data_IF_889333362847
#
_entry.id   IF_889333362847
#
_cell.length_a   1.000
_cell.length_b   1.000
_cell.length_c   1.000
_cell.angle_alpha   90.00
_cell.angle_beta   90.00
_cell.angle_gamma   90.00
#
_symmetry.space_group_name_H-M   'P 1'
#
loop_
_entity.id
_entity.type
_entity.pdbx_description
1 polymer ?
#
# COMPACT_ATOMS: atom_id res chain seq x y z
N UNK A 1 7.11 -5.06 1.46
CA UNK A 1 5.98 -4.45 0.69
C UNK A 1 4.78 -4.36 1.87
N UNK A 2 4.22 -3.33 1.41
CA UNK A 2 3.09 -3.55 2.21
C UNK A 2 1.77 -3.30 0.84
N UNK A 3 0.64 -4.19 1.28
CA UNK A 3 -0.57 -3.68 0.46
C UNK A 3 -1.50 -3.30 1.50
N UNK A 4 -2.25 -2.51 1.47
CA UNK A 4 -3.59 -1.90 2.09
C UNK A 4 -5.18 -2.69 1.56
N UNK A 5 -5.56 -3.93 1.96
CA UNK A 5 -6.48 -4.21 1.52
C UNK A 5 -7.45 -3.72 2.38
N UNK A 6 -8.80 -3.30 1.99
CA UNK A 6 -10.09 -2.76 2.65
C UNK A 6 -11.36 -3.52 2.11
N UNK A 7 -11.75 -3.88 3.38
CA UNK A 7 -13.07 -5.00 3.63
C UNK A 7 -14.00 -3.79 4.34
N UNK A 8 -15.50 -4.56 4.05
CA UNK A 8 -16.91 -3.75 4.33
C UNK A 8 -17.62 -4.19 5.90
N UNK A 9 -17.45 -4.69 6.68
CA UNK A 9 -18.13 -5.38 7.93
C UNK A 9 -18.25 -3.85 8.33
N UNK A 10 -19.60 -4.31 9.73
CA UNK A 10 -20.27 -3.20 9.90
C UNK A 10 -19.59 -2.31 11.57
N UNK A 11 -18.41 -2.95 11.70
CA UNK A 11 -17.01 -2.20 12.68
C UNK A 11 -16.14 -1.26 11.68
N UNK A 12 -15.51 -0.41 12.52
CA UNK A 12 -14.19 0.23 12.31
C UNK A 12 -13.10 0.13 13.07
N UNK A 13 -13.16 -0.82 13.87
CA UNK A 13 -11.98 -0.99 15.31
C UNK A 13 -11.37 -1.78 14.51
N UNK A 14 -11.51 -3.08 13.78
CA UNK A 14 -10.92 -4.51 13.64
C UNK A 14 -10.08 -4.33 12.28
N UNK A 15 -9.44 -3.33 12.17
CA UNK A 15 -8.01 -3.38 11.77
C UNK A 15 -7.00 -4.53 11.75
N UNK A 16 -6.64 -5.16 10.95
CA UNK A 16 -5.53 -6.66 11.56
C UNK A 16 -4.54 -6.77 10.13
N UNK A 17 -3.53 -7.30 10.79
CA UNK A 17 -1.97 -7.14 9.85
C UNK A 17 -1.81 -8.76 9.72
N UNK A 18 -1.74 -8.89 8.51
CA UNK A 18 -2.00 -10.68 8.31
C UNK A 18 -0.47 -10.68 7.45
N UNK A 19 0.29 -11.61 7.80
CA UNK A 19 1.74 -11.76 7.65
C UNK A 19 1.67 -12.63 6.43
N UNK A 20 1.85 -12.12 5.49
CA UNK A 20 1.18 -12.56 4.21
C UNK A 20 0.27 -11.52 2.82
N UNK A 21 -0.52 -12.38 2.04
CA UNK A 21 -1.24 -11.65 1.22
C UNK A 21 -2.78 -11.99 1.60
N UNK A 22 -3.98 -10.78 1.10
CA UNK A 22 -5.15 -11.12 0.91
C UNK A 22 -5.37 -10.98 -0.51
N UNK A 23 -6.39 -11.32 -0.99
CA UNK A 23 -6.88 -11.34 -2.95
C UNK A 23 -8.14 -11.44 -2.57
N UNK A 24 -8.96 -10.21 -3.18
CA UNK A 24 -10.02 -9.64 -3.16
C UNK A 24 -10.61 -10.65 -4.22
N UNK A 25 -10.26 -11.89 -3.98
CA UNK A 25 -11.43 -12.84 -4.95
C UNK A 25 -10.98 -14.51 -3.78
N UNK A 26 -12.44 -15.05 -4.60
CA UNK A 26 -11.85 -16.57 -3.84
C UNK A 26 -12.17 -17.81 -5.17
N UNK A 27 -12.22 -18.54 -4.37
CA UNK A 27 -12.52 -20.09 -5.65
C UNK A 27 -13.80 -19.46 -6.26
N UNK A 28 -14.52 -19.68 -7.54
CA UNK A 28 -15.54 -19.86 -8.24
C UNK A 28 -16.26 -20.84 -8.27
N UNK A 29 -15.42 -22.35 -7.93
CA UNK A 29 -16.20 -23.95 -8.10
C UNK A 29 -16.44 -24.38 -6.77
N UNK A 30 -17.94 -24.36 -6.49
CA UNK A 30 -18.40 -24.56 -5.31
C UNK A 30 -17.65 -25.91 -4.63
N UNK A 31 -17.38 -26.71 -4.95
CA UNK A 31 -16.91 -28.02 -4.51
C UNK A 31 -15.20 -27.48 -4.15
N UNK A 32 -14.33 -26.42 -4.66
CA UNK A 32 -13.39 -26.01 -4.51
C UNK A 32 -12.89 -26.23 -2.88
N UNK A 33 -12.29 -26.58 -2.33
CA UNK A 33 -11.69 -26.25 -0.90
C UNK A 33 -11.49 -25.11 -0.25
N UNK A 34 -12.44 -24.64 0.61
CA UNK A 34 -12.62 -23.12 1.24
C UNK A 34 -11.25 -23.25 2.28
N UNK A 35 -10.51 -24.10 2.54
CA UNK A 35 -9.41 -24.41 3.51
C UNK A 35 -8.64 -25.23 2.85
N UNK A 36 -7.29 -24.59 2.86
CA UNK A 36 -5.86 -25.65 2.45
C UNK A 36 -4.84 -25.25 3.52
N UNK A 37 -4.07 -26.31 3.66
CA UNK A 37 -3.27 -26.24 4.91
C UNK A 37 -2.01 -26.76 4.08
N UNK A 38 -0.87 -26.34 4.55
CA UNK A 38 0.11 -26.46 3.70
C UNK A 38 0.11 -26.38 2.56
N UNK A 39 -0.09 -25.33 2.08
CA UNK A 39 -0.31 -25.16 0.23
C UNK A 39 0.89 -24.45 -0.50
N UNK A 40 0.83 -25.74 -1.39
CA UNK A 40 2.03 -25.20 -2.81
C UNK A 40 1.24 -24.10 -3.56
N UNK A 41 1.58 -23.08 -3.62
CA UNK A 41 1.11 -22.34 -4.69
C UNK A 41 1.65 -21.84 -5.76
N UNK A 42 1.15 -22.04 -7.10
CA UNK A 42 1.30 -22.16 -8.40
C UNK A 42 1.04 -20.70 -9.12
N UNK A 43 1.62 -19.35 -9.04
CA UNK A 43 1.64 -18.50 -9.75
C UNK A 43 1.63 -18.11 -11.20
N UNK A 44 0.90 -17.96 -12.06
CA UNK A 44 0.96 -17.67 -13.65
C UNK A 44 0.11 -16.62 -14.04
N UNK A 45 1.14 -16.76 -15.58
CA UNK A 45 -0.02 -15.72 -16.27
C UNK A 45 -0.64 -16.06 -17.64
N UNK A 46 -0.06 -17.60 -17.93
CA UNK A 46 -0.74 -18.97 -18.97
C UNK A 46 -2.96 -18.57 -19.06
N UNK A 47 -2.82 -18.31 -20.13
CA UNK A 47 -4.39 -18.50 -20.44
C UNK A 47 -5.29 -20.08 -20.19
N UNK A 48 -6.12 -19.97 -19.14
CA UNK A 48 -6.87 -21.28 -19.22
C UNK A 48 -7.98 -21.53 -19.64
N UNK A 49 -8.00 -20.37 -20.40
CA UNK A 49 -9.35 -20.06 -21.33
C UNK A 49 -9.55 -20.04 -22.60
N UNK A 50 -10.77 -20.23 -23.57
CA UNK A 50 -10.80 -19.78 -24.84
C UNK A 50 -10.52 -18.55 -25.08
N UNK A 51 -9.11 -19.12 -25.49
CA UNK A 51 -8.52 -17.62 -26.17
C UNK A 51 -8.99 -17.69 -28.13
N UNK A 52 -10.07 -16.88 -28.38
CA UNK A 52 -9.58 -16.50 -29.92
C UNK A 52 -7.99 -15.98 -30.86
N UNK A 53 -8.09 -16.16 -31.41
CA UNK A 53 -6.59 -16.38 -32.20
C UNK A 53 -6.38 -14.68 -32.43
N UNK A 54 -5.40 -13.80 -32.34
CA UNK A 54 -5.63 -12.53 -32.88
C UNK A 54 -5.17 -12.09 -34.12
N UNK A 55 -5.28 -13.22 -34.59
CA UNK A 55 -5.15 -12.85 -36.17
C UNK A 55 -6.67 -13.12 -36.93
N UNK A 56 -7.65 -12.46 -37.64
CA UNK A 56 -8.75 -13.49 -38.19
C UNK A 56 -8.92 -14.55 -38.49
N UNK A 57 -8.57 -15.84 -37.17
CA UNK A 57 -9.13 -17.34 -38.58
C UNK A 57 -10.47 -17.63 -38.08
N UNK A 58 -10.96 -17.39 -39.45
CA UNK A 58 -12.27 -17.91 -39.88
C UNK A 58 -12.09 -19.26 -39.91
N UNK A 59 -12.93 -20.67 -39.21
CA UNK A 59 -12.99 -21.58 -39.71
C UNK A 59 -13.92 -22.34 -40.98
N UNK A 60 -13.13 -22.94 -41.78
CA UNK A 60 -14.11 -23.37 -43.13
C UNK A 60 -14.34 -24.63 -42.99
N UNK A 61 -16.10 -25.07 -42.73
CA UNK A 61 -16.03 -26.47 -42.30
C UNK A 61 -16.95 -27.07 -43.44
N UNK A 62 -17.00 -28.48 -44.20
CA UNK A 62 -17.91 -28.66 -45.18
C UNK A 62 -19.24 -29.73 -44.20
N UNK A 63 -18.66 -30.02 -43.28
CA UNK A 63 -19.53 -31.30 -42.61
C UNK A 63 -19.72 -30.96 -41.05
N UNK A 64 -20.89 -31.45 -40.07
CA UNK A 64 -20.94 -31.56 -38.66
C UNK A 64 -19.55 -32.32 -38.13
N UNK A 65 -19.29 -33.51 -38.44
CA UNK A 65 -17.96 -34.07 -38.12
C UNK A 65 -16.82 -33.00 -38.07
N UNK A 66 -16.30 -32.67 -39.15
CA UNK A 66 -15.34 -31.57 -38.96
C UNK A 66 -15.39 -30.35 -37.89
N UNK A 67 -16.65 -30.11 -37.93
CA UNK A 67 -16.84 -28.85 -37.20
C UNK A 67 -16.30 -29.64 -35.88
N UNK A 68 -17.37 -30.52 -35.27
CA UNK A 68 -17.09 -31.15 -34.01
C UNK A 68 -15.24 -31.62 -33.37
N UNK A 69 -14.82 -31.94 -34.49
CA UNK A 69 -13.01 -31.94 -34.24
C UNK A 69 -12.59 -30.85 -33.82
N UNK A 70 -12.95 -30.09 -34.50
CA UNK A 70 -12.44 -28.24 -34.48
C UNK A 70 -12.53 -27.88 -33.09
N UNK A 71 -13.89 -28.20 -32.54
CA UNK A 71 -14.30 -27.74 -30.91
C UNK A 71 -13.40 -28.48 -30.12
N UNK A 72 -13.11 -30.03 -30.38
CA UNK A 72 -12.08 -30.96 -29.71
C UNK A 72 -11.37 -30.55 -29.69
N UNK A 73 -10.59 -30.32 -30.68
CA UNK A 73 -9.33 -30.06 -30.77
C UNK A 73 -8.42 -28.63 -30.08
N UNK A 74 -9.38 -27.20 -30.35
CA UNK A 74 -9.31 -26.12 -29.53
C UNK A 74 -9.35 -26.59 -28.23
N UNK A 75 -10.27 -27.22 -27.55
CA UNK A 75 -10.81 -27.79 -25.80
C UNK A 75 -9.17 -28.66 -25.37
N UNK A 76 -8.81 -29.54 -26.33
CA UNK A 76 -7.36 -30.17 -26.30
C UNK A 76 -6.48 -29.58 -25.71
N UNK A 77 -6.15 -28.64 -26.35
CA UNK A 77 -5.02 -27.67 -26.00
C UNK A 77 -5.16 -27.30 -24.91
N UNK A 78 -6.54 -26.81 -24.19
CA UNK A 78 -6.35 -26.26 -22.80
C UNK A 78 -6.66 -27.28 -21.55
N UNK A 79 -7.48 -28.72 -22.16
CA UNK A 79 -7.23 -29.79 -21.44
C UNK A 79 -6.10 -29.97 -21.35
N UNK A 80 -4.48 -29.67 -22.26
CA UNK A 80 -3.40 -30.03 -22.13
C UNK A 80 -2.57 -29.33 -21.09
N UNK A 81 -3.12 -27.95 -20.88
CA UNK A 81 -2.05 -27.53 -20.12
C UNK A 81 -2.64 -27.52 -18.86
N UNK A 82 -4.39 -27.92 -18.53
CA UNK A 82 -4.73 -28.56 -17.17
C UNK A 82 -3.97 -29.61 -16.37
N UNK A 83 -3.49 -30.65 -17.61
CA UNK A 83 -2.77 -32.07 -17.07
C UNK A 83 -1.48 -31.57 -16.39
N UNK A 84 -0.84 -30.55 -17.59
CA UNK A 84 0.44 -30.67 -17.00
C UNK A 84 0.41 -29.91 -15.57
N UNK A 85 -0.56 -28.72 -14.86
CA UNK A 85 -0.63 -28.45 -13.67
C UNK A 85 -1.20 -29.73 -12.92
N UNK A 86 -1.99 -30.55 -13.34
CA UNK A 86 -2.54 -31.36 -12.43
C UNK A 86 -1.53 -32.80 -12.02
N UNK A 87 -0.55 -32.85 -13.22
CA UNK A 87 0.88 -34.01 -13.08
C UNK A 87 1.43 -32.90 -11.68
N UNK A 88 2.03 -31.70 -11.94
CA UNK A 88 2.75 -31.35 -11.33
C UNK A 88 2.05 -31.91 -9.39
N UNK A 89 0.92 -31.31 -9.64
CA UNK A 89 0.39 -31.56 -8.38
C UNK A 89 0.09 -32.72 -7.88
N UNK A 90 0.67 -34.12 -8.36
CA UNK A 90 1.00 -35.15 -8.35
C UNK A 90 2.05 -35.61 -8.28
N UNK A 91 3.02 -35.07 -8.58
CA UNK A 91 4.68 -35.19 -8.26
C UNK A 91 4.90 -34.42 -6.77
N UNK A 92 4.12 -33.17 -6.52
CA UNK A 92 4.76 -32.67 -5.49
C UNK A 92 3.70 -33.11 -4.31
N UNK A 93 2.37 -33.11 -4.24
CA UNK A 93 1.68 -33.82 -3.27
C UNK A 93 1.38 -35.05 -3.28
N UNK A 94 1.79 -35.90 -3.50
CA UNK A 94 1.55 -37.33 -3.73
C UNK A 94 1.30 -38.46 -2.61
N UNK A 95 2.26 -38.32 -2.14
CA UNK A 95 1.88 -39.18 -0.50
C UNK A 95 1.42 -38.48 0.59
N UNK A 96 2.12 -36.77 0.70
CA UNK A 96 1.52 -35.85 1.26
C UNK A 96 0.57 -35.19 1.41
N UNK A 97 -0.38 -35.08 2.30
CA UNK A 97 -1.50 -33.86 2.64
C UNK A 97 -1.31 -32.76 2.48
N UNK A 98 -0.46 -32.13 1.35
CA UNK A 98 0.04 -31.09 0.78
C UNK A 98 -1.35 -30.14 0.07
N UNK A 99 -1.28 -28.88 0.38
CA UNK A 99 -2.38 -28.42 -0.29
C UNK A 99 -1.95 -28.01 -1.69
N UNK A 100 -3.01 -27.71 -2.95
CA UNK A 100 -2.15 -27.22 -3.91
C UNK A 100 -3.30 -26.04 -4.57
N UNK A 101 -2.51 -24.80 -4.85
CA UNK A 101 -3.54 -23.64 -5.01
C UNK A 101 -3.22 -22.88 -6.10
N UNK A 102 -3.36 -22.35 -7.18
CA UNK A 102 -3.09 -21.86 -8.55
C UNK A 102 -3.79 -20.61 -8.68
N UNK A 103 -2.73 -19.61 -8.85
CA UNK A 103 -3.13 -18.51 -8.87
C UNK A 103 -2.49 -18.04 -10.00
N UNK A 104 -3.77 -17.67 -10.94
CA UNK A 104 -3.74 -17.25 -12.34
C UNK A 104 -4.07 -15.73 -12.80
N UNK A 105 -3.66 -15.22 -13.48
CA UNK A 105 -3.72 -13.57 -13.58
C UNK A 105 -4.85 -13.51 -15.22
N UNK A 106 -4.77 -14.72 -16.02
CA UNK A 106 -6.02 -14.83 -16.72
C UNK A 106 -6.94 -15.30 -16.68
N UNK A 107 -7.78 -15.77 -17.14
CA UNK A 107 -9.50 -16.26 -16.59
C UNK A 107 -9.16 -17.72 -16.76
N UNK A 108 -9.62 -18.69 -16.20
CA UNK A 108 -9.91 -20.23 -16.16
C UNK A 108 -11.41 -20.44 -16.68
N UNK A 109 -11.45 -21.15 -17.32
CA UNK A 109 -12.40 -21.47 -18.07
C UNK A 109 -13.82 -22.63 -17.14
N UNK A 110 -14.78 -22.45 -17.02
CA UNK A 110 -15.46 -23.22 -16.02
C UNK A 110 -15.22 -24.82 -16.14
N UNK A 111 -14.74 -25.59 -17.24
CA UNK A 111 -14.38 -27.39 -17.61
C UNK A 111 -12.97 -27.74 -16.84
N UNK A 112 -12.11 -26.31 -17.25
CA UNK A 112 -10.64 -26.67 -16.25
C UNK A 112 -10.50 -26.41 -14.56
N UNK A 113 -12.16 -25.28 -14.20
CA UNK A 113 -12.51 -25.23 -13.25
C UNK A 113 -13.36 -26.69 -12.49
N UNK A 114 -13.76 -27.43 -13.07
CA UNK A 114 -14.03 -28.55 -12.69
C UNK A 114 -13.38 -29.45 -12.56
N UNK A 115 -12.18 -29.35 -13.74
CA UNK A 115 -11.53 -30.51 -13.58
C UNK A 115 -9.93 -30.65 -12.66
N UNK A 116 -9.78 -29.07 -12.28
CA UNK A 116 -8.46 -28.95 -11.27
C UNK A 116 -9.88 -28.98 -9.68
N UNK A 117 -11.39 -28.94 -9.82
CA UNK A 117 -12.18 -28.90 -8.26
C UNK A 117 -12.10 -30.47 -8.15
N UNK A 118 -11.95 -31.47 -9.13
CA UNK A 118 -12.17 -32.99 -8.63
C UNK A 118 -10.96 -32.66 -8.30
N UNK A 119 -9.80 -32.73 -8.83
CA UNK A 119 -8.03 -32.84 -8.50
C UNK A 119 -8.20 -32.53 -6.85
N UNK A 120 -9.04 -31.25 -6.54
CA UNK A 120 -8.68 -30.80 -5.00
C UNK A 120 -7.44 -29.61 -5.55
N UNK A 121 -7.69 -29.09 -6.24
CA UNK A 121 -6.88 -27.81 -6.31
C UNK A 121 -7.56 -26.82 -6.32
N UNK A 122 -7.27 -25.11 -5.66
CA UNK A 122 -7.98 -24.50 -5.32
C UNK A 122 -7.22 -23.68 -6.84
N UNK A 123 -8.35 -23.23 -7.52
CA UNK A 123 -7.94 -22.35 -8.75
C UNK A 123 -8.38 -20.78 -8.34
N UNK A 124 -7.66 -19.79 -8.29
CA UNK A 124 -8.11 -18.18 -8.84
C UNK A 124 -7.33 -18.07 -9.87
N UNK A 125 -8.60 -16.74 -10.53
CA UNK A 125 -8.64 -16.72 -11.53
C UNK A 125 -8.60 -14.90 -12.01
N UNK A 126 -7.61 -14.49 -12.58
CA UNK A 126 -8.00 -13.10 -12.85
C UNK A 126 -7.38 -12.49 -11.71
N UNK A 127 -6.36 -12.77 -11.40
CA UNK A 127 -5.32 -11.85 -10.03
C UNK A 127 -5.11 -10.58 -10.41
N UNK A 128 -4.79 -9.50 -9.67
CA UNK A 128 -4.24 -8.59 -10.05
C UNK A 128 -2.66 -8.66 -10.13
N UNK A 129 -2.26 -8.40 -11.18
CA UNK A 129 -0.41 -8.00 -11.60
C UNK A 129 0.52 -8.12 -10.55
N UNK A 130 0.13 -6.36 -9.73
CA UNK A 130 0.87 -6.06 -8.40
C UNK A 130 0.77 -7.48 -7.27
N UNK A 131 -0.40 -8.24 -7.21
CA UNK A 131 -0.18 -9.34 -6.26
C UNK A 131 0.21 -10.37 -6.66
N UNK A 132 0.85 -10.85 -7.96
CA UNK A 132 1.82 -11.85 -8.63
C UNK A 132 3.10 -11.51 -7.72
N UNK A 133 3.13 -10.30 -7.88
CA UNK A 133 4.77 -9.68 -7.25
C UNK A 133 4.55 -9.74 -5.96
N UNK A 134 3.56 -9.38 -5.53
CA UNK A 134 3.67 -9.63 -3.79
C UNK A 134 3.68 -11.34 -3.36
N UNK A 135 3.24 -11.82 -4.53
CA UNK A 135 3.14 -12.94 -3.74
C UNK A 135 4.69 -14.01 -3.83
N UNK A 136 5.52 -13.37 -5.39
CA UNK A 136 6.51 -13.97 -5.68
C UNK A 136 7.51 -13.39 -4.02
N UNK A 137 7.60 -11.98 -3.86
CA UNK A 137 8.07 -12.08 -2.55
C UNK A 137 7.51 -12.41 -1.01
N UNK A 138 6.30 -12.79 -1.09
CA UNK A 138 5.40 -13.95 0.26
C UNK A 138 6.11 -15.07 0.30
N UNK A 139 5.74 -15.79 -0.99
CA UNK A 139 5.44 -17.12 -0.57
C UNK A 139 7.06 -17.36 -1.28
N UNK A 140 8.07 -16.94 -2.19
CA UNK A 140 8.98 -17.06 -1.92
C UNK A 140 9.40 -18.39 -3.87
N UNK A 141 7.90 -18.08 -4.43
CA UNK A 141 7.56 -18.57 -5.98
C UNK A 141 8.20 -17.88 -6.75
N UNK A 142 8.14 -18.26 -8.24
CA UNK A 142 8.46 -17.77 -9.60
C UNK A 142 7.19 -17.68 -10.20
N UNK A 143 7.00 -16.44 -10.36
CA UNK A 143 5.49 -16.29 -11.15
C UNK A 143 6.22 -16.56 -12.88
N UNK A 144 4.98 -18.02 -12.92
CA UNK A 144 5.79 -18.53 -14.77
C UNK A 144 4.56 -17.57 -15.88
N UNK A 145 5.45 -17.83 -17.21
CA UNK A 145 5.03 -17.42 -18.15
C UNK A 145 4.75 -18.57 -19.01
N UNK A 146 4.47 -19.56 -18.96
CA UNK A 146 4.37 -20.93 -19.65
C UNK A 146 4.11 -21.82 -18.60
N UNK A 147 3.83 -23.31 -19.07
CA UNK A 147 3.54 -24.58 -18.45
C UNK A 147 4.07 -25.04 -19.05
N UNK A 148 5.42 -24.75 -19.63
CA UNK A 148 6.01 -25.92 -20.56
C UNK A 148 7.40 -26.33 -19.84
N UNK A 149 7.82 -25.41 -18.75
CA UNK A 149 9.05 -26.46 -17.89
C UNK A 149 8.44 -26.18 -16.56
N UNK A 150 7.36 -26.92 -16.12
CA UNK A 150 6.83 -26.72 -14.43
C UNK A 150 7.96 -27.52 -14.01
N UNK A 151 8.59 -26.86 -12.86
CA UNK A 151 9.57 -27.65 -11.98
C UNK A 151 9.13 -27.38 -10.43
N UNK A 152 8.77 -28.36 -9.76
CA UNK A 152 8.78 -28.27 -7.97
C UNK A 152 9.21 -26.75 -7.41
N UNK A 153 10.76 -26.80 -7.90
CA UNK A 153 11.50 -25.20 -7.42
C UNK A 153 10.74 -24.22 -8.17
N UNK A 154 9.87 -23.75 -8.74
CA UNK A 154 8.77 -22.79 -9.14
C UNK A 154 7.82 -22.30 -8.30
N UNK A 155 7.43 -23.51 -7.33
CA UNK A 155 6.06 -23.52 -6.50
C UNK A 155 6.57 -22.44 -4.90
N UNK A 156 6.12 -21.48 -4.59
CA UNK A 156 5.61 -21.24 -3.69
C UNK A 156 4.85 -22.00 -2.52
N UNK A 157 5.04 -21.41 -1.21
CA UNK A 157 4.85 -22.19 -0.05
C UNK A 157 4.73 -21.12 1.12
N UNK A 158 2.85 -21.39 1.09
CA UNK A 158 2.29 -21.28 2.40
C UNK A 158 1.31 -21.80 3.20
N UNK A 159 1.78 -21.73 4.77
CA UNK A 159 1.21 -22.25 5.65
C UNK A 159 -0.43 -23.44 6.16
N UNK A 160 -0.71 -21.73 5.72
CA UNK A 160 -2.38 -21.62 5.36
C UNK A 160 -2.93 -20.46 3.99
N UNK A 161 -3.97 -21.10 3.77
CA UNK A 161 -4.56 -20.56 2.54
C UNK A 161 -6.00 -20.96 2.68
N UNK A 162 -6.85 -19.72 3.03
CA UNK A 162 -8.42 -19.93 3.00
C UNK A 162 -9.10 -19.01 2.75
N UNK A 163 -10.47 -19.37 2.01
CA UNK A 163 -11.47 -18.29 1.63
C UNK A 163 -12.54 -17.60 3.09
N UNK A 164 -12.22 -16.43 2.76
CA UNK A 164 -13.29 -15.95 3.67
C UNK A 164 -14.47 -15.31 2.99
N UNK A 165 -15.87 -15.54 3.21
CA UNK A 165 -16.85 -14.96 2.60
C UNK A 165 -17.53 -14.35 3.37
N UNK A 166 -17.67 -12.21 3.35
CA UNK A 166 -18.09 -11.81 3.83
C UNK A 166 -19.72 -11.01 2.66
N UNK A 167 -20.34 -11.38 3.17
CA UNK A 167 -21.89 -11.43 2.42
C UNK A 167 -21.95 -12.06 0.53
N UNK A 168 -21.55 -11.21 -0.39
CA UNK A 168 -21.48 -11.93 -1.73
C UNK A 168 -19.85 -11.52 -1.84
N UNK A 169 -19.25 -11.04 -1.14
CA UNK A 169 -17.92 -10.70 -1.58
C UNK A 169 -16.99 -11.80 -1.12
N UNK A 170 -15.75 -12.28 -1.75
CA UNK A 170 -14.95 -13.42 -1.72
C UNK A 170 -13.45 -13.07 -0.90
N UNK A 171 -13.03 -13.13 -0.29
CA UNK A 171 -10.98 -12.81 0.11
C UNK A 171 -10.66 -14.27 0.35
N UNK A 172 -9.47 -14.12 -0.43
CA UNK A 172 -8.42 -15.36 -0.17
C UNK A 172 -7.34 -15.01 0.63
N UNK A 173 -7.17 -15.56 2.17
CA UNK A 173 -6.28 -15.32 3.11
C UNK A 173 -4.91 -16.20 2.45
N UNK A 174 -3.70 -15.43 2.40
CA UNK A 174 -2.64 -16.39 2.34
C UNK A 174 -1.51 -16.19 3.15
N UNK A 175 -1.81 -16.73 4.73
CA UNK A 175 -0.95 -16.93 5.63
C UNK A 175 0.00 -17.63 5.84
N UNK A 176 0.91 -17.13 6.93
CA UNK A 176 2.13 -18.23 7.49
C UNK A 176 3.36 -18.44 6.35
N UNK A 177 3.28 -17.76 5.34
CA UNK A 177 4.07 -17.73 3.81
C UNK A 177 5.27 -17.46 4.68
N UNK A 178 6.63 -18.75 3.91
CA UNK A 178 8.09 -18.73 4.17
C UNK A 178 8.96 -17.50 4.49
N UNK A 179 8.74 -16.41 3.70
CA UNK A 179 9.52 -15.53 3.78
C UNK A 179 8.37 -13.92 3.17
N UNK A 180 7.89 -13.55 4.59
CA UNK A 180 7.09 -12.85 4.63
C UNK A 180 7.77 -11.10 4.77
N UNK A 181 8.06 -11.08 3.78
CA UNK A 181 8.86 -9.77 3.01
C UNK A 181 7.81 -8.93 2.12
N UNK A 182 6.58 -8.95 2.03
CA UNK A 182 5.44 -8.82 1.66
C UNK A 182 4.20 -8.93 2.80
N UNK A 183 3.54 -8.17 3.47
CA UNK A 183 2.34 -8.27 3.93
C UNK A 183 1.35 -7.36 4.03
N UNK A 184 0.01 -7.56 4.60
CA UNK A 184 -1.21 -7.23 4.44
C UNK A 184 -2.03 -6.81 5.30
N UNK A 185 -2.04 -5.15 5.26
CA UNK A 185 -3.29 -4.74 6.78
C UNK A 185 -4.35 -4.37 5.98
N UNK A 186 -5.17 -5.38 6.66
CA UNK A 186 -6.72 -5.65 6.03
C UNK A 186 -7.13 -4.47 7.01
N UNK A 187 -7.67 -3.74 6.56
CA UNK A 187 -8.85 -2.30 6.85
C UNK A 187 -9.88 -2.62 6.74
N UNK A 188 -10.80 -2.60 8.03
CA UNK A 188 -12.02 -2.90 7.96
C UNK A 188 -12.54 -1.86 8.56
N UNK A 189 -14.45 -1.10 7.75
CA UNK A 189 -14.83 -0.13 8.17
C UNK A 189 -16.25 -0.45 7.62
N UNK A 190 -17.31 0.34 8.15
CA UNK A 190 -18.69 0.06 7.78
C UNK A 190 -19.02 1.08 6.55
N UNK A 191 -18.32 1.90 6.04
CA UNK A 191 -18.01 3.15 4.72
C UNK A 191 -16.78 3.29 4.15
N UNK A 192 -17.53 3.94 2.85
CA UNK A 192 -16.21 3.92 1.89
C UNK A 192 -15.25 5.03 1.99
N UNK A 193 -16.34 6.32 2.51
CA UNK A 193 -15.06 7.22 2.96
C UNK A 193 -14.48 7.51 4.54
N UNK A 194 -14.89 6.35 5.16
CA UNK A 194 -13.56 6.11 6.50
C UNK A 194 -12.97 5.03 6.11
N UNK A 195 -12.68 3.92 5.37
CA UNK A 195 -12.04 2.76 4.80
C UNK A 195 -11.28 4.27 4.28
N UNK A 196 -11.48 4.94 3.21
CA UNK A 196 -10.24 5.85 2.02
C UNK A 196 -10.04 6.24 3.26
N UNK A 197 -10.26 7.30 4.40
CA UNK A 197 -9.85 7.80 5.50
C UNK A 197 -8.53 6.99 6.21
N UNK A 198 -8.98 5.96 6.66
CA UNK A 198 -8.45 5.14 7.85
C UNK A 198 -6.78 4.75 7.01
N UNK A 199 -7.09 4.05 5.22
CA UNK A 199 -6.38 3.79 4.57
C UNK A 199 -5.00 4.80 4.15
N UNK A 200 -5.79 6.43 4.38
CA UNK A 200 -4.52 6.93 3.91
C UNK A 200 -3.58 7.70 5.46
N UNK A 201 -4.42 7.52 6.38
CA UNK A 201 -3.89 7.73 8.03
C UNK A 201 -2.86 6.61 8.34
N UNK A 202 -3.26 5.17 7.74
CA UNK A 202 -2.01 3.99 7.71
C UNK A 202 -1.09 4.43 6.76
N UNK A 203 -1.26 4.85 5.47
CA UNK A 203 -0.18 5.17 4.49
C UNK A 203 0.68 6.16 5.27
N UNK A 204 0.35 7.30 5.39
CA UNK A 204 0.95 8.31 6.27
C UNK A 204 2.24 8.07 7.20
N UNK A 205 1.20 7.23 8.06
CA UNK A 205 1.94 6.70 9.44
C UNK A 205 3.05 5.92 8.37
N UNK A 206 2.77 4.95 7.63
CA UNK A 206 3.62 3.87 7.56
C UNK A 206 5.32 4.78 7.11
N UNK A 207 4.84 5.65 6.09
CA UNK A 207 5.78 6.72 5.85
C UNK A 207 6.38 7.48 6.62
N UNK A 208 5.96 7.83 7.81
CA UNK A 208 6.48 8.70 8.59
C UNK A 208 7.77 7.40 9.58
N UNK A 209 7.06 6.32 9.79
CA UNK A 209 8.04 5.66 10.10
C UNK A 209 9.24 5.22 9.36
N UNK A 210 8.71 4.80 8.28
CA UNK A 210 10.19 4.49 7.07
C UNK A 210 11.15 5.39 6.94
N UNK A 211 10.56 6.68 7.16
CA UNK A 211 11.43 7.99 6.85
C UNK A 211 11.92 8.18 8.34
N UNK A 212 11.89 7.84 9.45
CA UNK A 212 12.43 7.86 11.03
C UNK A 212 13.41 6.85 10.80
N UNK A 213 13.17 5.54 10.17
CA UNK A 213 14.29 4.01 10.04
C UNK A 213 15.13 4.38 9.29
N UNK A 214 14.82 5.47 7.67
CA UNK A 214 16.27 5.70 7.08
C UNK A 214 16.74 7.11 7.65
N UNK A 215 16.18 7.86 8.32
CA UNK A 215 17.26 9.32 8.92
C UNK A 215 17.78 8.41 9.43
N UNK A 216 17.52 7.87 10.92
CA UNK A 216 18.45 7.11 12.23
C UNK A 216 18.31 8.43 13.03
N UNK A 217 17.32 9.17 13.10
CA UNK A 217 17.16 10.18 13.82
C UNK A 217 16.01 11.17 13.82
N UNK A 218 15.50 11.50 15.43
CA UNK A 218 13.75 12.15 14.97
C UNK A 218 14.08 12.89 15.97
N UNK A 219 13.54 13.90 15.31
CA UNK A 219 13.15 15.68 16.97
C UNK A 219 12.01 15.51 17.45
N UNK A 220 11.80 16.22 18.41
CA UNK A 220 10.87 16.73 19.58
C UNK A 220 10.03 17.28 18.27
N UNK A 221 8.85 16.66 18.56
CA UNK A 221 8.10 17.37 17.83
C UNK A 221 6.68 18.52 18.46
N UNK A 222 5.20 18.62 17.44
CA UNK A 222 4.40 19.46 18.52
C UNK A 222 5.01 21.10 18.44
N UNK A 223 5.79 21.95 17.77
CA UNK A 223 6.31 22.82 17.83
C UNK A 223 7.68 23.38 18.13
N UNK A 224 8.21 22.29 19.06
CA UNK A 224 8.97 22.29 19.70
C UNK A 224 10.85 22.66 19.07
N UNK A 225 10.90 22.16 17.82
CA UNK A 225 12.23 22.51 17.28
C UNK A 225 11.54 23.99 16.32
N UNK A 226 10.59 24.68 15.77
CA UNK A 226 10.10 25.65 15.38
C UNK A 226 10.78 26.82 16.40
N UNK A 227 10.17 26.70 17.89
CA UNK A 227 10.61 27.98 18.84
C UNK A 227 11.83 27.65 19.24
N UNK A 228 12.43 26.68 19.50
CA UNK A 228 14.36 26.75 19.21
C UNK A 228 14.91 27.37 18.58
N UNK A 229 14.22 26.91 17.03
CA UNK A 229 14.79 27.68 16.01
C UNK A 229 15.00 29.39 15.59
N UNK A 230 13.25 29.42 16.20
CA UNK A 230 12.96 30.89 16.13
C UNK A 230 13.94 31.54 16.60
N UNK A 231 13.90 31.43 18.26
CA UNK A 231 14.77 31.54 18.97
C UNK A 231 16.09 31.81 18.77
N UNK A 232 16.93 30.69 18.48
CA UNK A 232 18.30 30.68 17.97
C UNK A 232 18.44 31.97 16.42
N UNK A 233 17.61 32.27 15.73
CA UNK A 233 17.29 33.21 15.00
C UNK A 233 17.18 34.13 15.34
N UNK A 234 16.48 35.00 16.48
CA UNK A 234 16.09 35.98 17.03
C UNK A 234 17.80 36.24 17.87
N UNK A 235 18.17 35.27 18.22
CA UNK A 235 19.81 35.84 18.97
C UNK A 235 20.55 36.20 17.64
N UNK A 236 20.70 35.48 16.38
CA UNK A 236 21.61 35.33 15.26
C UNK A 236 21.22 36.43 14.89
N UNK A 237 20.17 37.35 14.73
CA UNK A 237 19.93 38.72 14.11
C UNK A 237 20.79 39.70 14.80
N UNK A 238 21.51 39.75 15.71
CA UNK A 238 22.37 40.76 16.05
C UNK A 238 23.96 40.20 15.29
N UNK A 239 24.07 39.46 14.96
CA UNK A 239 25.38 39.37 14.14
C UNK A 239 25.38 39.35 12.39
N UNK A 240 23.62 39.61 12.08
CA UNK A 240 23.79 40.14 10.30
C UNK A 240 23.40 41.49 10.64
N UNK A 241 24.04 42.21 9.81
CA UNK A 241 24.27 43.77 9.35
C UNK A 241 23.03 44.02 7.73
N UNK A 242 22.85 45.17 8.08
CA UNK A 242 21.53 45.93 7.04
C UNK A 242 20.66 45.52 7.30
N UNK A 243 19.68 45.50 5.95
CA UNK A 243 18.59 45.37 5.14
C UNK A 243 18.44 43.76 5.91
N UNK A 244 18.91 42.91 5.58
CA UNK A 244 19.07 41.01 5.85
C UNK A 244 18.38 40.84 7.14
N UNK A 245 18.71 41.77 8.42
CA UNK A 245 18.05 41.50 9.32
C UNK A 245 16.66 41.65 9.89
N UNK A 246 16.36 42.48 8.64
CA UNK A 246 14.41 42.16 8.62
C UNK A 246 13.95 41.17 8.20
N UNK A 247 15.04 40.40 6.99
CA UNK A 247 14.54 39.49 6.41
C UNK A 247 14.72 38.08 7.54
N UNK A 248 16.01 37.99 8.10
CA UNK A 248 16.02 37.20 9.52
C UNK A 248 15.34 37.23 10.07
N UNK A 249 14.51 38.51 10.72
CA UNK A 249 13.36 38.46 11.74
C UNK A 249 12.23 38.01 11.08
N UNK A 250 11.78 38.42 10.05
CA UNK A 250 10.25 37.67 9.75
C UNK A 250 10.38 36.31 9.43
N UNK A 251 11.23 35.88 8.64
CA UNK A 251 11.68 34.31 8.90
C UNK A 251 11.26 33.57 10.17
N UNK A 252 12.09 34.27 11.24
CA UNK A 252 11.90 33.72 12.44
C UNK A 252 10.75 34.11 13.70
N UNK A 253 10.13 35.06 12.93
CA UNK A 253 8.15 35.29 13.62
C UNK A 253 7.56 34.45 12.72
N UNK A 254 8.01 34.10 11.70
CA UNK A 254 6.98 32.56 10.70
C UNK A 254 7.01 31.49 11.53
N UNK A 255 8.49 31.15 11.88
CA UNK A 255 8.34 29.80 12.30
C UNK A 255 7.17 29.49 13.82
N UNK A 256 6.54 30.66 14.52
CA UNK A 256 5.79 30.34 15.54
C UNK A 256 4.26 30.01 14.50
N UNK A 257 4.44 30.29 13.58
CA UNK A 257 2.77 29.84 12.96
C UNK A 257 2.52 28.28 13.21
N UNK A 258 3.63 27.22 13.82
CA UNK A 258 3.08 25.83 13.85
C UNK A 258 2.25 25.91 15.32
N UNK A 259 3.02 26.73 16.23
CA UNK A 259 2.73 26.38 17.41
C UNK A 259 1.70 26.92 18.33
N UNK A 260 1.76 27.97 17.27
CA UNK A 260 0.65 29.24 17.16
C UNK A 260 -0.91 28.41 16.88
N UNK A 261 -1.02 27.83 15.46
CA UNK A 261 -1.76 26.45 14.63
C UNK A 261 -2.26 26.05 15.50
N UNK A 262 -1.44 25.10 16.27
CA UNK A 262 -1.82 24.11 17.40
C UNK A 262 -2.50 24.28 18.47
N UNK A 263 -2.63 25.67 19.21
CA UNK A 263 -2.96 26.07 20.36
C UNK A 263 -4.41 26.98 19.93
N UNK A 264 -4.21 27.12 18.81
CA UNK A 264 -5.30 27.96 18.54
C UNK A 264 -6.66 26.59 17.87
N UNK A 265 -5.86 25.79 17.31
CA UNK A 265 -7.42 24.45 17.17
C UNK A 265 -7.03 23.67 18.76
N UNK A 266 -6.58 23.90 19.84
CA UNK A 266 -6.87 22.79 20.65
C UNK A 266 -7.99 23.94 21.22
N UNK A 267 -8.12 25.13 21.09
CA UNK A 267 -9.04 26.34 21.73
C UNK A 267 -8.56 26.93 22.96
N UNK A 268 -6.81 26.85 22.76
CA UNK A 268 -6.42 27.83 23.97
C UNK A 268 -5.67 28.91 23.61
N UNK A 269 -5.14 29.71 24.08
CA UNK A 269 -4.81 31.39 24.01
C UNK A 269 -3.59 31.28 23.32
N UNK A 270 -3.59 31.57 21.92
CA UNK A 270 -2.38 31.96 21.16
C UNK A 270 -1.14 32.77 21.87
N UNK A 271 -1.08 33.76 22.68
CA UNK A 271 -0.67 34.88 23.06
C UNK A 271 0.30 33.89 24.38
N UNK A 272 -0.58 33.95 24.96
CA UNK A 272 -0.20 33.08 26.45
C UNK A 272 0.25 32.01 26.49
N UNK A 273 -0.05 30.84 25.65
CA UNK A 273 0.33 29.76 25.82
C UNK A 273 1.79 30.00 24.85
N UNK A 274 2.39 30.65 24.04
CA UNK A 274 3.57 30.75 23.19
C UNK A 274 4.61 32.16 24.04
N UNK A 275 4.10 32.85 25.19
CA UNK A 275 5.13 33.70 25.93
C UNK A 275 5.28 32.57 27.00
N UNK A 276 4.19 31.15 27.89
CA UNK A 276 4.58 30.71 28.80
C UNK A 276 6.12 29.19 28.21
N UNK A 277 5.79 29.10 26.56
CA UNK A 277 6.69 27.89 25.90
C UNK A 277 8.14 28.76 26.14
N UNK A 278 8.47 30.01 25.60
CA UNK A 278 9.30 30.98 25.28
C UNK A 278 10.29 31.11 26.25
N UNK A 279 9.48 31.46 27.56
CA UNK A 279 10.11 32.00 28.64
C UNK A 279 10.67 30.52 29.34
N UNK A 280 9.78 29.27 29.46
CA UNK A 280 10.69 28.39 29.85
C UNK A 280 11.53 27.51 28.81
N UNK A 281 11.49 27.40 27.59
CA UNK A 281 12.71 27.12 26.73
C UNK A 281 13.52 28.20 26.87
N UNK A 282 13.54 29.43 27.32
CA UNK A 282 14.68 30.42 27.69
C UNK A 282 15.66 29.90 29.31
N UNK A 283 14.27 29.83 30.01
CA UNK A 283 15.41 28.88 31.38
C UNK A 283 16.17 27.58 31.31
N UNK A 284 15.26 27.06 30.71
CA UNK A 284 15.19 25.32 30.88
C UNK A 284 16.68 24.72 29.55
N UNK A 285 16.53 25.62 28.83
CA UNK A 285 17.19 25.16 27.38
C UNK A 285 16.34 24.01 27.27
N UNK A 286 15.43 23.18 27.34
CA UNK A 286 15.10 22.06 26.47
C UNK A 286 14.12 22.77 25.92
N UNK A 287 13.75 21.22 25.04
CA UNK A 287 12.88 21.37 23.66
C UNK A 287 11.96 21.19 24.18
N UNK A 288 10.74 22.54 24.38
CA UNK A 288 9.66 22.49 24.83
C UNK A 288 8.51 22.77 23.91
N UNK A 289 7.64 21.41 24.06
CA UNK A 289 6.61 21.89 23.17
C UNK A 289 5.09 22.37 23.49
N UNK A 290 4.26 22.55 22.93
CA UNK A 290 2.45 22.97 23.17
C UNK A 290 1.76 21.45 23.63
N UNK A 291 1.45 21.35 24.88
CA UNK A 291 0.69 20.03 25.02
C UNK A 291 -1.19 20.53 24.10
N UNK A 292 -1.34 19.74 23.76
CA UNK A 292 -2.90 20.02 22.75
C UNK A 292 -3.32 19.71 24.07
N UNK A 293 -4.07 18.80 25.08
CA UNK A 293 -5.38 18.80 25.93
C UNK A 293 -5.19 19.84 27.00
N UNK A 294 -4.09 20.41 27.59
CA UNK A 294 -3.64 21.60 28.60
C UNK A 294 -3.49 22.92 27.87
N UNK A 295 -2.81 22.83 27.01
CA UNK A 295 -2.38 24.05 26.40
C UNK A 295 -0.81 24.55 27.63
N UNK A 296 -0.07 23.35 28.09
CA UNK A 296 0.73 23.82 28.92
C UNK A 296 1.74 23.18 28.49
N UNK A 297 3.09 23.98 28.31
CA UNK A 297 4.63 23.69 28.07
C UNK A 297 4.99 22.31 28.24
N UNK A 298 5.36 21.85 27.46
CA UNK A 298 6.11 20.14 27.73
C UNK A 298 6.69 19.46 27.47
N UNK A 299 6.99 18.57 27.41
CA UNK A 299 9.02 18.03 27.05
C UNK A 299 8.13 16.71 25.67
N UNK A 300 8.42 17.75 24.66
CA UNK A 300 7.74 16.26 23.30
C UNK A 300 8.46 15.10 23.24
N UNK A 301 9.33 15.16 24.07
CA UNK A 301 10.14 13.97 23.55
C UNK A 301 9.89 12.66 25.11
N UNK A 302 9.45 12.83 25.94
CA UNK A 302 8.68 12.67 27.53
C UNK A 302 7.16 12.06 26.82
N UNK A 303 6.67 13.04 26.41
CA UNK A 303 5.57 12.44 25.48
C UNK A 303 5.40 11.91 24.47
N UNK A 304 6.28 11.06 23.99
CA UNK A 304 6.38 10.21 22.96
C UNK A 304 6.25 11.11 21.24
N UNK A 305 6.12 12.25 21.22
CA UNK A 305 5.67 13.00 20.10
C UNK A 305 7.16 13.32 19.14
N UNK A 306 6.92 12.69 18.09
CA UNK A 306 8.41 12.94 17.14
C UNK A 306 7.58 13.66 15.95
N UNK A 307 8.69 14.19 15.33
CA UNK A 307 8.77 14.49 13.99
C UNK A 307 9.65 13.88 13.40
N UNK A 308 9.66 13.67 12.01
CA UNK A 308 10.85 13.09 11.43
C UNK A 308 12.05 14.28 10.81
N UNK A 309 13.36 14.02 10.89
CA UNK A 309 14.39 14.97 10.44
C UNK A 309 14.26 15.66 9.09
N UNK A 310 14.32 14.51 8.08
CA UNK A 310 13.81 14.35 6.59
C UNK A 310 12.82 15.65 5.89
N UNK A 311 11.63 15.61 7.34
CA UNK A 311 10.64 15.74 6.87
C UNK A 311 10.95 17.66 7.41
N UNK A 312 11.49 17.91 8.37
CA UNK A 312 11.15 19.16 8.61
C UNK A 312 12.34 19.93 7.85
N UNK A 313 13.44 19.14 7.56
CA UNK A 313 14.55 19.87 6.64
C UNK A 313 14.34 20.25 5.27
N UNK A 314 13.29 18.85 4.54
CA UNK A 314 12.62 19.69 3.03
C UNK A 314 11.61 20.68 3.18
N UNK A 315 10.77 20.63 4.71
CA UNK A 315 9.73 21.08 4.66
C UNK A 315 11.06 23.41 4.56
N UNK A 316 11.49 23.23 5.39
CA UNK A 316 12.36 24.21 5.80
C UNK A 316 13.13 25.14 4.03
N UNK A 317 13.55 23.85 3.36
CA UNK A 317 14.33 24.38 2.31
C UNK A 317 12.86 24.60 1.19
N UNK A 318 11.68 23.65 1.17
CA UNK A 318 11.04 24.15 0.17
C UNK A 318 10.23 25.44 0.15
N UNK A 319 10.11 25.42 1.73
CA UNK A 319 8.76 26.93 1.81
C UNK A 319 9.86 28.22 1.80
N UNK A 320 11.33 28.03 1.75
CA UNK A 320 12.01 29.19 1.68
C UNK A 320 12.04 29.34 0.21
N UNK A 321 12.55 28.36 -0.58
CA UNK A 321 13.11 29.12 -2.40
C UNK A 321 11.16 28.98 -2.35
N UNK A 322 10.17 28.49 -2.71
CA UNK A 322 9.03 28.72 -3.04
C UNK A 322 8.71 30.05 -2.41
N UNK A 323 8.61 30.53 -1.34
CA UNK A 323 8.44 31.67 -0.55
C UNK A 323 9.47 33.01 -1.56
N UNK A 324 10.64 32.59 -1.56
CA UNK A 324 11.56 33.47 -1.75
C UNK A 324 11.28 33.44 -3.82
N UNK A 325 10.68 32.73 -4.79
CA UNK A 325 10.45 32.73 -6.01
C UNK A 325 9.10 33.84 -5.97
N UNK A 326 7.74 33.79 -5.22
CA UNK A 326 6.86 34.30 -5.05
C UNK A 326 6.94 36.25 -4.67
N UNK A 327 8.08 35.91 -3.88
CA UNK A 327 8.06 37.39 -3.77
C UNK A 327 9.23 38.24 -4.65
N UNK A 328 9.39 37.43 -5.45
CA UNK A 328 10.35 38.23 -6.60
C UNK A 328 9.55 38.52 -8.00
N UNK A 329 7.96 38.20 -7.73
CA UNK A 329 7.12 38.29 -8.91
C UNK A 329 6.47 39.61 -8.67
N UNK A 330 7.04 40.83 -9.60
CA UNK A 330 6.67 42.05 -9.99
C UNK A 330 5.63 41.97 -10.36
N UNK A 331 4.90 41.43 -11.73
CA UNK A 331 3.76 41.12 -12.16
C UNK A 331 3.60 40.11 -12.84
N UNK A 332 2.20 39.68 -12.56
CA UNK A 332 1.40 38.37 -12.78
C UNK A 332 0.59 38.57 -14.42
N UNK A 333 1.24 38.29 -15.53
CA UNK A 333 0.75 38.51 -17.02
C UNK A 333 -0.27 37.14 -17.19
N UNK A 334 -1.93 37.79 -17.54
CA UNK A 334 -2.73 36.42 -17.75
C UNK A 334 -2.88 36.95 -19.20
N UNK A 335 -2.47 36.34 -20.14
CA UNK A 335 -2.21 36.09 -21.56
C UNK A 335 -2.35 34.84 -22.15
N UNK A 336 -3.69 34.66 -22.93
CA UNK A 336 -3.06 33.35 -23.87
C UNK A 336 -4.20 34.02 -24.58
N UNK A 337 -4.20 32.48 -25.83
CA UNK A 337 -5.24 33.02 -27.62
C UNK A 337 -6.47 32.74 -26.72
N UNK A 338 -7.40 33.52 -26.81
CA UNK A 338 -8.76 32.96 -26.57
C UNK A 338 -9.25 32.45 -28.07
N UNK A 339 -9.28 31.07 -27.48
CA UNK A 339 -9.57 29.78 -28.61
C UNK A 339 -11.65 30.43 -28.44
N UNK A 340 -11.97 31.58 -29.25
CA UNK A 340 -12.81 31.96 -29.84
C UNK A 340 -13.09 31.41 -30.93
N UNK A 341 -13.10 30.15 -31.69
CA UNK A 341 -13.38 29.93 -32.97
C UNK A 341 -14.94 30.04 -32.74
N UNK A 342 -15.06 31.01 -33.80
CA UNK A 342 -16.79 31.01 -34.16
C UNK A 342 -17.37 29.57 -34.68
#
# INVERSE_FOLDING_TARGET
>A
MVEIMEMKPKSETDTSLIRGLVLDHGARHPDMKKRVENAYILTGNVSLEYEKAEVNSGFFYKSAEEREKLVKAERKFIEDRVKKIVELKKEVCGEDRGGFVVINQKGIDPFSLDALAKEGIVALCRAKRRNMERLTLACGEVALNSLDDLKPDCLGHAGLVYEYTLGEEKFTFIEKCNNSRSVTLLVKGPNKHTLTQIKYAIRDGLRAVKNAIDDGCMIPGAGAVEVAMAQALIKHKASVKGRDQLGVQAFADVLFIIPKVLAQNSGFDLQETLVKIQVEHSELGQLLSVDLHTGEPMVAAEAGVWDNYCVKKQLLHSCTVIATNILLVDKIMRAGMSSLKG
#
